data_IF_456291867002
#
_entry.id   IF_456291867002
#
_cell.length_a   1.000
_cell.length_b   1.000
_cell.length_c   1.000
_cell.angle_alpha   90.00
_cell.angle_beta   90.00
_cell.angle_gamma   90.00
#
_symmetry.space_group_name_H-M   'P 1'
#
loop_
_entity.id
_entity.type
_entity.pdbx_description
1 polymer ?
#
# COMPACT_ATOMS: atom_id res chain seq x y z
N UNK A 1 -11.73 3.17 -30.29
CA UNK A 1 -11.57 2.55 -28.76
C UNK A 1 -12.15 3.31 -28.34
N UNK A 2 -13.27 3.15 -27.58
CA UNK A 2 -13.95 3.33 -26.47
C UNK A 2 -13.70 4.37 -25.16
N UNK A 3 -13.95 5.25 -24.71
CA UNK A 3 -13.53 5.98 -23.42
C UNK A 3 -13.47 5.18 -22.49
N UNK A 4 -14.47 3.98 -22.40
CA UNK A 4 -14.38 2.76 -21.15
C UNK A 4 -12.83 1.92 -21.95
N UNK A 5 -12.60 1.85 -23.29
CA UNK A 5 -11.33 0.94 -23.14
C UNK A 5 -10.14 1.98 -22.88
N UNK A 6 -9.87 2.80 -22.58
CA UNK A 6 -8.69 3.64 -22.56
C UNK A 6 -8.60 3.99 -20.90
N UNK A 7 -9.97 3.98 -20.16
CA UNK A 7 -9.80 3.61 -18.45
C UNK A 7 -9.39 2.54 -18.15
N UNK A 8 -9.64 1.42 -18.77
CA UNK A 8 -10.16 -0.35 -18.34
C UNK A 8 -8.20 -0.42 -18.78
N UNK A 9 -7.97 -0.02 -19.68
CA UNK A 9 -6.19 -0.63 -20.22
C UNK A 9 -5.11 0.68 -19.06
N UNK A 10 -5.64 1.61 -18.82
CA UNK A 10 -4.81 2.47 -17.80
C UNK A 10 -4.82 1.48 -16.40
N UNK A 11 -6.16 1.49 -15.88
CA UNK A 11 -6.61 0.89 -14.71
C UNK A 11 -6.12 -0.65 -14.62
N UNK A 12 -5.80 -1.60 -15.43
CA UNK A 12 -5.67 -2.50 -15.82
C UNK A 12 -4.08 -2.38 -15.70
N UNK A 13 -3.01 -1.79 -16.13
CA UNK A 13 -1.94 -1.63 -15.81
C UNK A 13 -1.42 -1.15 -14.52
N UNK A 14 -2.36 -0.28 -13.74
CA UNK A 14 -1.70 -0.08 -12.70
C UNK A 14 -2.10 -0.89 -11.35
N UNK A 15 -3.41 -1.51 -11.97
CA UNK A 15 -3.85 -3.00 -10.79
C UNK A 15 -2.85 -4.51 -10.85
N UNK A 16 -2.27 -4.47 -11.94
CA UNK A 16 -1.68 -5.92 -12.37
C UNK A 16 -0.24 -5.51 -11.88
N UNK A 17 0.44 -4.15 -12.14
CA UNK A 17 1.80 -4.20 -11.93
C UNK A 17 2.05 -3.08 -10.84
N UNK A 18 1.36 -2.32 -10.62
CA UNK A 18 1.67 -0.93 -9.72
C UNK A 18 1.76 -1.31 -8.40
N UNK A 19 -0.04 -1.80 -8.19
CA UNK A 19 -0.60 -1.95 -7.22
C UNK A 19 0.41 -2.74 -6.65
N UNK A 20 0.54 -4.49 -7.09
CA UNK A 20 1.37 -5.12 -6.39
C UNK A 20 2.69 -5.34 -5.89
N UNK A 21 3.34 -4.08 -6.94
CA UNK A 21 4.59 -3.78 -6.68
C UNK A 21 4.71 -3.20 -5.38
N UNK A 22 3.82 -1.87 -4.92
CA UNK A 22 3.67 -1.52 -3.98
C UNK A 22 3.00 -2.02 -2.49
N UNK A 23 2.30 -3.23 -3.15
CA UNK A 23 1.91 -3.74 -1.96
C UNK A 23 3.06 -4.78 -1.08
N UNK A 24 3.90 -5.55 -2.26
CA UNK A 24 5.26 -5.88 -1.94
C UNK A 24 6.17 -5.04 -1.47
N UNK A 25 6.36 -3.69 -1.38
CA UNK A 25 7.00 -3.05 -1.00
C UNK A 25 7.02 -2.61 0.91
N UNK A 26 5.67 -2.38 0.50
CA UNK A 26 5.31 -1.87 1.60
C UNK A 26 5.13 -3.06 2.88
N UNK A 27 4.78 -4.15 2.45
CA UNK A 27 4.71 -5.23 3.26
C UNK A 27 6.31 -5.62 4.03
N UNK A 28 7.55 -5.30 3.01
CA UNK A 28 8.72 -5.44 3.05
C UNK A 28 8.60 -4.36 4.13
N UNK A 29 9.08 -3.12 4.31
CA UNK A 29 8.79 -2.24 4.85
C UNK A 29 8.56 -2.46 6.38
N UNK A 30 6.77 -2.96 6.56
CA UNK A 30 6.71 -3.33 7.59
C UNK A 30 7.49 -4.32 8.53
N UNK A 31 7.83 -5.01 7.59
CA UNK A 31 8.69 -6.31 8.58
C UNK A 31 10.21 -5.89 8.58
N UNK A 32 10.76 -5.22 7.88
CA UNK A 32 11.88 -4.25 8.33
C UNK A 32 11.65 -3.53 9.35
N UNK A 33 10.52 -2.91 10.05
CA UNK A 33 9.79 -1.95 11.10
C UNK A 33 9.66 -2.95 12.09
N UNK A 34 8.96 -4.29 12.40
CA UNK A 34 8.61 -5.05 13.07
C UNK A 34 10.16 -5.74 13.48
N UNK A 35 11.09 -5.94 12.72
CA UNK A 35 12.56 -6.55 12.78
C UNK A 35 13.23 -5.53 14.02
N UNK A 36 13.58 -4.11 13.35
CA UNK A 36 13.67 -3.26 14.12
C UNK A 36 13.64 -3.17 15.32
N UNK A 37 12.17 -2.96 15.37
CA UNK A 37 11.50 -2.45 16.58
C UNK A 37 11.95 -3.99 18.07
N UNK A 38 11.90 -5.39 17.30
CA UNK A 38 12.22 -6.33 17.90
C UNK A 38 13.79 -6.53 18.89
N UNK A 39 14.43 -5.62 17.31
CA UNK A 39 16.00 -5.77 18.14
C UNK A 39 16.41 -4.51 18.76
N UNK A 40 15.89 -3.17 18.60
CA UNK A 40 16.15 -2.44 19.20
C UNK A 40 15.48 -2.21 20.91
N UNK A 41 15.44 -3.21 21.30
CA UNK A 41 14.23 -2.98 22.20
C UNK A 41 15.46 -2.68 23.90
N UNK A 42 16.45 -2.79 23.92
CA UNK A 42 17.51 -2.39 24.75
C UNK A 42 17.77 -0.99 25.40
N UNK A 43 16.75 -0.03 24.49
CA UNK A 43 17.58 1.42 24.15
C UNK A 43 16.44 1.94 23.65
N UNK A 44 15.81 3.10 24.80
CA UNK A 44 14.70 3.87 25.10
C UNK A 44 14.36 4.65 23.99
N UNK A 45 15.50 5.51 23.80
CA UNK A 45 15.24 6.65 22.54
C UNK A 45 15.30 5.89 20.95
N UNK A 46 15.70 4.57 20.83
CA UNK A 46 15.45 3.85 19.72
C UNK A 46 13.84 3.11 19.28
N UNK A 47 13.89 2.80 20.77
CA UNK A 47 12.47 1.71 20.22
C UNK A 47 11.50 3.37 19.86
N UNK A 48 11.14 4.05 20.53
CA UNK A 48 9.79 4.94 20.41
C UNK A 48 10.25 5.07 18.62
N UNK A 49 11.63 5.90 17.78
CA UNK A 49 11.51 5.55 16.73
C UNK A 49 11.07 4.28 15.98
N UNK A 50 12.06 3.28 16.09
CA UNK A 50 11.11 2.53 15.58
C UNK A 50 9.88 1.79 15.60
N UNK A 51 9.02 2.51 16.72
CA UNK A 51 7.09 2.72 17.07
C UNK A 51 7.07 3.58 15.55
N UNK A 52 7.48 4.53 15.76
CA UNK A 52 6.63 5.60 14.82
C UNK A 52 7.24 4.78 13.36
N UNK A 53 8.32 4.17 13.12
CA UNK A 53 8.49 3.72 11.77
C UNK A 53 7.62 2.76 11.26
N UNK A 54 7.05 1.57 12.06
CA UNK A 54 6.12 1.02 12.16
C UNK A 54 4.87 1.59 11.74
N UNK A 55 4.62 2.54 12.56
CA UNK A 55 2.95 3.32 12.40
C UNK A 55 3.20 3.61 11.02
N UNK A 56 4.37 4.44 10.19
CA UNK A 56 4.35 4.95 8.81
C UNK A 56 4.06 3.96 7.99
N UNK A 57 5.03 2.26 8.37
CA UNK A 57 4.28 1.30 7.16
C UNK A 57 2.97 0.82 7.41
N UNK A 58 1.83 0.92 8.57
CA UNK A 58 1.05 -0.01 8.44
C UNK A 58 0.40 1.18 7.68
N UNK A 59 0.44 3.03 8.26
CA UNK A 59 -0.24 4.13 7.30
C UNK A 59 -0.06 3.82 5.86
N UNK A 60 1.10 3.63 5.37
CA UNK A 60 1.40 2.92 3.77
C UNK A 60 0.56 1.96 2.91
N UNK A 61 0.34 0.97 4.11
CA UNK A 61 -0.50 -0.36 3.48
C UNK A 61 -1.98 0.03 3.96
N UNK A 62 -2.51 0.81 4.88
CA UNK A 62 -3.75 1.27 4.91
C UNK A 62 -4.23 2.46 3.88
N UNK A 63 -3.26 3.37 3.71
CA UNK A 63 -3.37 4.23 2.41
C UNK A 63 -3.61 3.46 0.63
N UNK A 64 -2.99 2.19 0.69
CA UNK A 64 -2.66 1.92 -0.39
C UNK A 64 -4.19 0.94 -0.64
N UNK A 65 -4.83 0.34 -0.04
CA UNK A 65 -5.78 -0.22 0.36
C UNK A 65 -6.77 0.48 -0.14
N UNK A 66 -7.31 1.62 0.93
CA UNK A 66 -8.10 2.30 0.82
C UNK A 66 -8.20 3.23 -0.61
N UNK A 67 -7.08 3.60 -1.51
CA UNK A 67 -7.05 4.00 -2.52
C UNK A 67 -7.14 2.93 -3.67
N UNK A 68 -7.04 1.87 -3.41
CA UNK A 68 -7.77 1.12 -4.42
C UNK A 68 -8.93 0.34 -4.07
N UNK A 69 -9.20 0.12 -2.72
CA UNK A 69 -10.67 -0.32 -2.73
C UNK A 69 -11.59 1.31 -2.98
N UNK A 70 -11.61 2.52 -3.06
CA UNK A 70 -12.13 3.45 -3.66
C UNK A 70 -11.94 3.22 -5.53
N UNK A 71 -10.84 3.03 -5.70
CA UNK A 71 -10.89 2.69 -7.54
C UNK A 71 -12.02 1.77 -8.07
N UNK A 72 -11.55 0.68 -7.05
CA UNK A 72 -12.64 -0.65 -7.64
C UNK A 72 -13.91 -0.27 -7.59
N UNK A 73 -14.50 0.23 -6.29
CA UNK A 73 -15.65 0.87 -6.27
C UNK A 73 -16.22 1.85 -7.05
N UNK A 74 -15.39 2.28 -7.55
CA UNK A 74 -15.76 3.35 -8.41
C UNK A 74 -16.06 2.82 -10.39
N UNK A 75 -14.92 2.09 -10.28
CA UNK A 75 -15.37 0.91 -11.40
C UNK A 75 -16.70 -0.22 -11.31
N UNK A 76 -16.65 -0.37 -10.58
CA UNK A 76 -18.26 -0.96 -10.49
C UNK A 76 -19.53 -0.68 -10.37
N UNK A 77 -19.50 0.51 -9.78
CA UNK A 77 -20.52 1.67 -9.84
C UNK A 77 -20.78 2.40 -10.93
N UNK A 78 -20.01 2.47 -12.24
CA UNK A 78 -20.09 3.27 -13.20
C UNK A 78 -20.24 1.91 -14.51
N UNK A 79 -20.26 0.54 -13.96
CA UNK A 79 -20.28 -0.82 -14.83
C UNK A 79 -18.75 -1.16 -16.00
N UNK A 80 -17.72 -0.35 -15.48
CA UNK A 80 -16.64 -0.63 -15.86
C UNK A 80 -16.04 -1.55 -15.58
N UNK A 81 -15.93 -2.75 -15.77
CA UNK A 81 -15.32 -3.99 -15.56
C UNK A 81 -14.26 -4.49 -15.86
#
# INVERSE_FOLDING_TARGET
MTFAQYVQTTIGVFGSVVIPALFTLAFLFFVYGIVKYFFLSGDSTKRTEAHSFVLWGVLGMVLLFSVWGLIHLLLVTFGIS
#
